data_IF_151026517971
#
_entry.id   IF_151026517971
#
_cell.length_a   1.000
_cell.length_b   1.000
_cell.length_c   1.000
_cell.angle_alpha   90.00
_cell.angle_beta   90.00
_cell.angle_gamma   90.00
#
_symmetry.space_group_name_H-M   'P 1'
#
loop_
_entity.id
_entity.type
_entity.pdbx_description
1 polymer ?
#
# COMPACT_ATOMS: atom_id res chain seq x y z
N UNK A 1 -51.06 26.66 52.53
CA UNK A 1 -51.88 26.98 53.89
C UNK A 1 -51.02 28.04 54.81
N UNK A 2 -51.69 29.05 55.07
CA UNK A 2 -50.95 30.09 55.99
C UNK A 2 -51.64 29.86 58.02
N UNK A 3 -50.81 28.84 58.50
CA UNK A 3 -51.82 29.05 59.69
C UNK A 3 -50.77 29.65 60.45
N UNK A 4 -51.17 30.51 61.33
CA UNK A 4 -50.77 31.68 62.51
C UNK A 4 -49.97 31.05 63.67
N UNK A 5 -48.54 31.17 63.77
CA UNK A 5 -47.82 30.75 65.32
C UNK A 5 -48.32 31.24 66.32
N UNK A 6 -48.65 30.09 67.29
CA UNK A 6 -48.61 30.66 68.64
C UNK A 6 -47.81 29.30 69.59
N UNK A 7 -47.76 29.61 70.99
CA UNK A 7 -47.33 28.73 71.79
C UNK A 7 -47.58 27.33 71.77
N UNK A 8 -48.43 26.86 71.18
CA UNK A 8 -48.94 25.72 71.23
C UNK A 8 -48.48 24.97 69.77
N UNK A 9 -48.10 26.22 68.85
CA UNK A 9 -47.62 25.38 67.36
C UNK A 9 -46.47 26.28 67.11
N UNK A 10 -45.26 26.61 68.14
CA UNK A 10 -43.78 26.87 67.41
C UNK A 10 -43.34 26.59 66.09
N UNK A 11 -43.31 27.37 65.19
CA UNK A 11 -42.16 27.42 64.08
C UNK A 11 -40.88 26.72 64.17
N UNK A 12 -41.02 25.38 64.63
CA UNK A 12 -39.79 25.06 64.81
C UNK A 12 -39.35 24.02 63.56
N UNK A 13 -37.68 24.52 63.52
CA UNK A 13 -36.94 24.43 62.52
C UNK A 13 -36.92 22.63 62.03
N UNK A 14 -37.32 21.96 60.66
CA UNK A 14 -37.15 20.78 60.99
C UNK A 14 -36.02 20.43 60.52
N UNK A 15 -34.51 19.82 60.70
CA UNK A 15 -33.68 20.04 60.18
C UNK A 15 -33.74 18.65 59.31
N UNK A 16 -33.53 18.85 57.84
CA UNK A 16 -34.46 17.89 56.83
C UNK A 16 -32.90 16.74 56.66
N UNK A 17 -31.43 17.18 56.80
CA UNK A 17 -30.69 16.65 57.13
C UNK A 17 -30.35 15.51 57.65
N UNK A 18 -30.86 15.82 59.05
CA UNK A 18 -31.12 14.51 59.66
C UNK A 18 -32.18 13.61 59.90
N UNK A 19 -33.52 13.86 60.00
CA UNK A 19 -34.44 13.51 59.67
C UNK A 19 -34.75 12.42 58.15
N UNK A 20 -34.21 12.80 56.99
CA UNK A 20 -34.12 12.43 56.06
C UNK A 20 -32.42 12.17 55.33
N UNK A 21 -31.73 11.76 55.76
CA UNK A 21 -29.99 11.30 55.08
C UNK A 21 -30.22 10.86 53.68
N UNK A 22 -30.86 10.59 52.66
CA UNK A 22 -31.07 10.27 51.97
C UNK A 22 -31.29 11.74 50.66
N UNK A 23 -31.69 12.97 51.25
CA UNK A 23 -32.50 13.54 51.23
C UNK A 23 -31.79 14.45 49.60
N UNK A 24 -30.65 14.59 49.86
CA UNK A 24 -29.74 15.11 48.95
C UNK A 24 -29.00 14.08 47.80
N UNK A 25 -29.51 12.47 47.63
CA UNK A 25 -28.74 11.63 47.28
C UNK A 25 -27.25 11.33 47.56
N UNK A 26 -27.39 10.46 46.58
CA UNK A 26 -25.08 9.99 47.10
C UNK A 26 -24.27 11.17 46.31
N UNK A 27 -23.05 10.99 47.04
CA UNK A 27 -22.00 11.85 46.89
C UNK A 27 -22.30 13.53 47.08
N UNK A 28 -22.88 13.40 47.79
CA UNK A 28 -23.59 14.95 48.19
C UNK A 28 -23.76 15.18 49.46
N UNK A 29 -23.09 16.35 49.95
CA UNK A 29 -23.42 16.97 51.57
C UNK A 29 -24.64 17.77 51.99
N UNK A 30 -25.40 17.28 52.83
CA UNK A 30 -26.79 18.56 53.16
C UNK A 30 -26.16 18.99 54.00
N UNK A 31 -26.57 20.57 53.56
CA UNK A 31 -26.47 21.39 54.87
C UNK A 31 -27.61 22.10 55.37
N UNK A 32 -28.91 21.84 56.78
CA UNK A 32 -29.64 22.81 57.23
C UNK A 32 -29.64 23.84 57.38
N UNK A 33 -31.18 24.34 56.84
CA UNK A 33 -30.97 26.03 56.90
C UNK A 33 -32.63 26.43 57.75
N UNK A 34 -32.98 27.64 57.82
CA UNK A 34 -33.80 27.95 59.10
C UNK A 34 -34.70 27.91 57.97
N UNK A 35 -36.03 26.77 57.70
CA UNK A 35 -37.22 26.48 56.79
C UNK A 35 -36.70 26.05 55.77
N UNK A 36 -35.80 25.03 55.82
CA UNK A 36 -35.07 24.60 54.27
C UNK A 36 -34.01 23.81 54.13
N UNK A 37 -33.37 23.22 53.60
CA UNK A 37 -31.97 22.60 53.02
C UNK A 37 -31.26 22.63 52.15
N UNK A 38 -30.03 22.62 52.28
CA UNK A 38 -29.14 22.76 50.71
C UNK A 38 -28.61 21.40 50.23
N UNK A 39 -28.60 21.02 49.05
CA UNK A 39 -27.53 20.32 48.75
C UNK A 39 -26.52 20.38 47.84
N UNK A 40 -24.99 20.03 48.06
CA UNK A 40 -23.91 20.08 47.73
C UNK A 40 -22.91 18.90 47.07
N UNK A 41 -22.95 18.60 45.84
CA UNK A 41 -21.42 18.00 45.50
C UNK A 41 -20.55 18.02 46.45
N UNK A 42 -20.23 16.83 46.74
CA UNK A 42 -19.08 16.38 47.80
C UNK A 42 -18.11 16.15 46.59
N UNK A 43 -16.41 16.89 47.17
CA UNK A 43 -15.27 16.89 46.10
C UNK A 43 -15.34 15.92 45.18
N UNK A 44 -15.00 16.55 43.78
CA UNK A 44 -14.66 16.02 42.60
C UNK A 44 -15.96 15.09 42.30
N UNK A 45 -17.60 15.68 42.92
CA UNK A 45 -18.64 15.35 41.52
C UNK A 45 -19.47 16.53 41.11
N UNK A 46 -20.30 16.44 40.37
CA UNK A 46 -20.70 17.00 39.65
C UNK A 46 -22.44 17.04 39.77
N UNK A 47 -23.25 17.96 39.24
CA UNK A 47 -24.67 17.36 39.60
C UNK A 47 -25.37 16.96 38.33
N UNK A 48 -25.88 16.01 38.31
CA UNK A 48 -26.36 15.27 36.58
C UNK A 48 -26.93 16.44 35.71
N UNK A 49 -27.70 17.41 35.88
CA UNK A 49 -28.05 18.43 35.14
C UNK A 49 -27.42 19.44 36.39
N UNK A 50 -26.31 20.45 35.88
CA UNK A 50 -26.13 21.50 36.42
C UNK A 50 -26.87 23.14 36.48
N UNK A 51 -27.98 22.71 35.93
CA UNK A 51 -29.35 23.99 35.70
C UNK A 51 -29.96 23.60 36.94
N UNK A 52 -29.99 22.67 37.58
CA UNK A 52 -31.22 22.70 38.27
C UNK A 52 -30.36 22.22 39.71
N UNK A 53 -31.71 22.12 40.70
CA UNK A 53 -30.89 22.16 42.40
C UNK A 53 -30.56 20.75 42.22
N UNK A 54 -29.45 20.42 43.53
CA UNK A 54 -29.12 18.87 43.89
C UNK A 54 -30.41 18.70 44.53
N UNK A 55 -30.33 16.89 44.58
CA UNK A 55 -31.65 16.90 45.52
C UNK A 55 -31.62 15.01 44.72
N UNK A 56 -32.28 14.31 45.30
CA UNK A 56 -32.16 12.81 45.04
C UNK A 56 -33.12 12.25 43.76
N UNK A 57 -33.79 13.58 42.96
CA UNK A 57 -33.78 13.60 41.75
C UNK A 57 -32.71 14.03 40.64
N UNK A 58 -31.82 14.63 41.27
CA UNK A 58 -30.88 14.89 40.48
C UNK A 58 -29.42 15.04 41.00
N UNK A 59 -29.27 13.79 41.06
CA UNK A 59 -27.33 13.23 41.93
C UNK A 59 -26.41 13.79 41.71
N UNK A 60 -25.13 13.93 42.39
CA UNK A 60 -24.02 14.43 41.92
C UNK A 60 -23.14 12.94 41.67
N UNK A 61 -22.45 13.05 40.37
CA UNK A 61 -22.22 12.01 39.59
C UNK A 61 -20.86 12.19 39.22
N UNK A 62 -19.45 11.39 39.16
CA UNK A 62 -18.40 11.86 38.67
C UNK A 62 -18.51 12.71 37.44
N UNK A 63 -17.54 13.73 37.44
CA UNK A 63 -17.64 14.61 36.31
C UNK A 63 -17.30 13.75 34.49
N UNK A 64 -18.59 13.43 33.59
CA UNK A 64 -17.97 13.00 32.66
C UNK A 64 -17.60 13.82 32.16
N UNK A 65 -15.88 13.25 31.84
CA UNK A 65 -15.25 13.43 30.39
C UNK A 65 -15.91 14.53 29.59
N UNK A 66 -15.75 15.44 28.73
CA UNK A 66 -16.42 16.22 28.02
C UNK A 66 -16.48 15.04 26.95
N UNK A 67 -17.82 15.03 26.55
CA UNK A 67 -18.58 13.87 25.42
C UNK A 67 -17.52 14.89 24.14
N UNK A 68 -16.57 14.37 23.53
CA UNK A 68 -16.33 14.36 22.61
C UNK A 68 -17.53 14.81 21.31
N UNK A 69 -17.87 15.64 20.63
CA UNK A 69 -18.67 15.67 19.74
C UNK A 69 -18.56 14.38 18.89
N UNK A 70 -20.14 13.98 18.83
CA UNK A 70 -20.17 12.74 18.23
C UNK A 70 -18.99 12.81 16.65
N UNK A 71 -17.87 12.14 16.61
CA UNK A 71 -17.36 12.57 15.47
C UNK A 71 -18.00 12.22 14.29
N UNK A 72 -18.53 12.63 13.67
CA UNK A 72 -19.08 12.21 12.14
C UNK A 72 -18.67 11.06 11.92
N UNK A 73 -19.80 9.97 11.47
CA UNK A 73 -19.18 8.65 11.24
C UNK A 73 -17.90 8.57 10.26
N UNK A 74 -16.53 8.45 10.38
CA UNK A 74 -15.58 8.15 9.43
C UNK A 74 -15.93 8.33 8.47
N UNK A 75 -15.67 9.90 7.62
CA UNK A 75 -16.06 9.98 6.38
C UNK A 75 -15.18 9.13 5.16
N UNK A 76 -16.48 8.11 4.87
CA UNK A 76 -15.60 6.84 3.78
C UNK A 76 -15.58 7.69 2.17
N UNK A 77 -14.01 7.99 1.97
CA UNK A 77 -13.22 7.70 0.69
C UNK A 77 -13.81 7.10 -0.45
N UNK A 78 -14.48 7.39 -1.09
CA UNK A 78 -15.07 6.26 -2.27
C UNK A 78 -13.57 6.75 -3.58
N UNK A 79 -13.12 5.50 -3.81
CA UNK A 79 -12.44 6.09 -5.62
C UNK A 79 -13.28 5.69 -6.15
N UNK A 80 -12.65 6.94 -7.22
CA UNK A 80 -13.76 7.09 -8.84
C UNK A 80 -12.86 7.02 -9.68
N UNK A 81 -13.33 6.51 -10.76
CA UNK A 81 -12.57 6.96 -12.62
C UNK A 81 -13.33 7.41 -13.51
N UNK A 82 -13.73 8.05 -14.34
CA UNK A 82 -13.92 8.28 -15.73
C UNK A 82 -12.75 8.18 -16.76
N UNK A 83 -13.52 7.97 -17.90
CA UNK A 83 -12.73 7.78 -19.33
C UNK A 83 -13.42 9.22 -19.75
N UNK A 84 -12.88 9.83 -20.67
CA UNK A 84 -12.57 11.20 -21.69
C UNK A 84 -12.41 10.80 -22.86
N UNK A 85 -13.84 10.98 -23.71
CA UNK A 85 -13.08 10.67 -25.30
C UNK A 85 -12.14 11.93 -25.86
N UNK A 86 -10.90 11.61 -25.43
CA UNK A 86 -9.69 12.71 -25.84
C UNK A 86 -8.54 11.99 -25.98
N UNK A 87 -7.73 12.47 -26.79
CA UNK A 87 -6.03 12.80 -26.71
C UNK A 87 -5.30 12.89 -25.65
N UNK A 88 -4.58 11.81 -25.12
CA UNK A 88 -3.69 12.01 -23.80
C UNK A 88 -2.79 13.17 -24.01
N UNK A 89 -2.61 14.11 -23.43
CA UNK A 89 -1.85 15.45 -23.67
C UNK A 89 -0.46 15.08 -22.33
N UNK A 90 0.69 14.73 -22.69
CA UNK A 90 1.62 14.61 -21.50
C UNK A 90 1.91 15.54 -20.36
N UNK A 91 1.36 17.14 -20.74
CA UNK A 91 1.09 17.98 -19.46
C UNK A 91 0.08 17.68 -18.06
N UNK A 92 -0.93 16.64 -18.83
CA UNK A 92 -1.91 16.07 -17.97
C UNK A 92 -1.42 15.31 -16.04
N UNK A 93 -0.12 14.51 -17.08
CA UNK A 93 0.83 13.89 -15.83
C UNK A 93 1.42 14.63 -14.64
N UNK A 94 1.25 16.37 -15.22
CA UNK A 94 1.71 16.96 -14.40
C UNK A 94 0.86 17.81 -13.45
N UNK A 95 -0.01 18.09 -12.05
CA UNK A 95 -0.66 18.60 -11.41
C UNK A 95 0.03 19.97 -11.02
N UNK A 96 1.03 20.27 -11.73
CA UNK A 96 0.93 22.02 -11.67
C UNK A 96 0.94 22.75 -12.92
N UNK A 97 0.77 21.27 -13.89
CA UNK A 97 0.11 22.60 -15.18
C UNK A 97 -1.13 22.87 -15.15
N UNK A 98 -1.18 23.76 -16.04
CA UNK A 98 -2.26 24.64 -16.42
C UNK A 98 -3.58 23.74 -17.32
N UNK A 99 -2.73 22.82 -17.96
CA UNK A 99 -3.99 21.92 -18.75
C UNK A 99 -4.54 21.01 -17.72
N UNK A 100 -3.43 20.40 -16.22
CA UNK A 100 -4.11 19.29 -15.20
C UNK A 100 -5.68 20.42 -14.74
N UNK A 101 -4.75 21.22 -13.81
CA UNK A 101 -5.49 22.32 -13.24
C UNK A 101 -7.02 22.93 -13.92
N UNK A 102 -7.01 23.12 -15.00
CA UNK A 102 -7.98 23.80 -16.20
C UNK A 102 -9.11 22.47 -15.85
N UNK A 103 -8.44 21.67 -16.31
CA UNK A 103 -9.56 20.15 -16.68
C UNK A 103 -9.82 19.65 -15.52
N UNK A 104 -9.24 19.59 -14.23
CA UNK A 104 -9.32 19.00 -12.78
C UNK A 104 -10.43 19.86 -12.50
N UNK A 105 -10.57 21.03 -12.72
CA UNK A 105 -11.37 22.18 -11.64
C UNK A 105 -12.77 22.22 -12.66
N UNK A 106 -12.56 21.76 -13.76
CA UNK A 106 -13.95 21.64 -14.72
C UNK A 106 -14.42 20.43 -14.21
N UNK A 107 -13.81 19.26 -13.66
CA UNK A 107 -14.01 18.10 -13.79
C UNK A 107 -15.01 18.37 -12.16
N UNK A 108 -14.05 18.69 -11.14
CA UNK A 108 -14.51 18.99 -9.79
C UNK A 108 -15.77 19.35 -9.45
N UNK A 109 -15.69 20.57 -10.04
CA UNK A 109 -16.82 21.71 -9.53
C UNK A 109 -18.04 20.66 -11.33
N UNK A 110 -17.95 19.70 -11.35
CA UNK A 110 -19.25 19.43 -12.35
C UNK A 110 -19.64 18.39 -11.97
N UNK A 111 -18.81 17.62 -11.17
CA UNK A 111 -19.39 16.33 -10.37
C UNK A 111 -20.29 17.10 -9.28
N UNK A 112 -19.06 17.81 -8.47
CA UNK A 112 -19.68 18.52 -6.74
C UNK A 112 -21.40 18.86 -7.22
N UNK A 113 -21.76 19.69 -8.41
CA UNK A 113 -22.81 20.18 -8.35
C UNK A 113 -23.67 19.19 -8.78
N UNK A 114 -23.48 18.01 -9.34
CA UNK A 114 -24.47 16.81 -9.90
C UNK A 114 -24.44 16.38 -8.70
N UNK A 115 -23.51 15.31 -8.12
CA UNK A 115 -23.49 15.01 -6.94
C UNK A 115 -24.56 15.48 -5.74
N UNK A 116 -23.71 16.74 -5.34
CA UNK A 116 -25.05 17.53 -4.03
C UNK A 116 -26.52 17.46 -4.42
N UNK A 117 -26.98 17.59 -5.27
CA UNK A 117 -28.05 17.49 -6.02
C UNK A 117 -29.13 16.32 -6.33
N UNK A 118 -28.12 14.91 -6.58
CA UNK A 118 -28.88 13.43 -6.71
C UNK A 118 -28.27 12.59 -5.94
N UNK A 119 -27.05 12.52 -5.49
CA UNK A 119 -26.59 11.24 -4.40
C UNK A 119 -26.45 11.59 -3.03
N UNK A 120 -27.49 10.69 -2.12
CA UNK A 120 -27.86 11.19 -1.36
C UNK A 120 -26.18 10.23 -0.15
N UNK A 121 -26.11 11.03 0.56
CA UNK A 121 -25.34 10.89 1.01
C UNK A 121 -23.59 11.04 1.03
N UNK A 122 -23.00 11.35 -0.54
CA UNK A 122 -22.42 12.16 -0.79
C UNK A 122 -22.11 13.66 0.14
N UNK A 123 -20.70 13.81 0.40
CA UNK A 123 -20.61 15.26 1.74
C UNK A 123 -20.12 16.37 0.23
N UNK A 124 -20.37 17.51 0.05
CA UNK A 124 -20.52 18.74 -0.96
C UNK A 124 -19.25 19.23 -0.53
N UNK A 125 -18.78 19.46 -2.10
CA UNK A 125 -17.08 19.95 -1.83
C UNK A 125 -15.76 18.85 -1.56
N UNK A 126 -16.17 17.52 -1.61
CA UNK A 126 -15.23 16.51 -1.10
C UNK A 126 -14.47 15.84 -2.00
N UNK A 127 -15.10 16.22 -3.57
CA UNK A 127 -14.38 15.67 -4.48
C UNK A 127 -13.07 16.11 -4.69
N UNK A 128 -12.08 15.20 -5.41
CA UNK A 128 -10.19 15.58 -5.86
C UNK A 128 -9.98 14.78 -6.83
N UNK A 129 -9.79 15.03 -8.07
CA UNK A 129 -9.07 14.26 -8.91
C UNK A 129 -7.77 14.45 -8.25
N UNK A 130 -6.97 13.00 -8.13
CA UNK A 130 -5.80 13.16 -8.12
C UNK A 130 -5.05 12.85 -9.20
N UNK A 131 -5.80 12.27 -10.12
CA UNK A 131 -4.63 11.88 -11.68
C UNK A 131 -5.10 12.16 -12.75
N UNK A 132 -4.67 12.19 -14.29
CA UNK A 132 -4.87 12.00 -15.29
C UNK A 132 -4.27 10.66 -15.87
N UNK A 133 -4.67 9.81 -16.89
CA UNK A 133 -3.92 8.23 -17.11
C UNK A 133 -3.90 8.49 -19.03
N UNK A 134 -3.41 7.83 -19.36
CA UNK A 134 -2.99 7.51 -20.76
C UNK A 134 -4.32 6.29 -21.04
N UNK A 135 -4.56 6.59 -22.33
CA UNK A 135 -5.86 5.71 -23.15
C UNK A 135 -7.24 6.42 -22.87
N UNK A 136 -7.90 7.32 -23.82
CA UNK A 136 -9.15 8.28 -23.30
C UNK A 136 -9.16 8.79 -22.58
N UNK A 137 -8.11 9.94 -22.00
CA UNK A 137 -7.91 10.46 -20.50
C UNK A 137 -8.78 10.03 -19.78
N UNK A 138 -8.19 8.63 -18.79
CA UNK A 138 -8.72 8.34 -17.74
C UNK A 138 -7.94 9.46 -16.53
N UNK A 139 -9.47 10.00 -15.70
CA UNK A 139 -9.52 10.67 -14.81
C UNK A 139 -9.87 9.93 -13.39
N UNK A 140 -8.65 9.78 -12.62
CA UNK A 140 -8.73 9.12 -11.06
C UNK A 140 -9.18 10.14 -10.24
N UNK A 141 -10.39 10.13 -9.49
CA UNK A 141 -10.89 11.03 -8.61
C UNK A 141 -11.38 10.35 -6.87
N UNK A 142 -11.41 11.51 -6.07
CA UNK A 142 -11.86 10.60 -4.77
C UNK A 142 -13.49 11.63 -4.64
N UNK A 143 -14.16 10.77 -3.43
CA UNK A 143 -15.36 11.34 -2.86
C UNK A 143 -15.24 11.05 -1.66
N UNK A 144 -15.88 11.80 -0.75
CA UNK A 144 -16.48 11.81 0.68
C UNK A 144 -17.76 11.27 0.65
N UNK A 145 -18.12 10.27 1.32
CA UNK A 145 -19.61 9.84 1.91
C UNK A 145 -19.76 9.50 2.99
N UNK A 146 -21.07 9.52 3.31
CA UNK A 146 -21.59 8.75 4.82
C UNK A 146 -21.79 7.28 4.83
N UNK A 147 -21.67 6.97 3.37
CA UNK A 147 -21.91 5.13 2.97
C UNK A 147 -20.96 5.10 1.92
N UNK A 148 -20.70 3.51 2.01
CA UNK A 148 -19.96 2.42 0.49
C UNK A 148 -20.70 2.01 -0.42
N UNK A 149 -21.98 2.56 0.02
CA UNK A 149 -23.02 1.72 -0.48
C UNK A 149 -23.97 2.65 -1.26
N UNK A 150 -23.35 3.45 -3.13
CA UNK A 150 -23.97 4.94 -3.11
C UNK A 150 -24.85 4.35 -4.77
N UNK A 151 -26.30 5.24 -4.95
CA UNK A 151 -26.68 4.47 -6.73
C UNK A 151 -25.42 5.50 -7.21
N UNK A 152 -24.86 5.31 -8.21
CA UNK A 152 -24.46 6.38 -8.97
C UNK A 152 -25.60 6.86 -10.11
N UNK A 153 -25.96 6.12 -10.91
CA UNK A 153 -26.74 5.79 -11.87
C UNK A 153 -27.13 6.99 -12.42
N UNK A 154 -27.62 7.74 -11.70
CA UNK A 154 -28.97 8.86 -12.13
C UNK A 154 -27.89 9.90 -12.09
N UNK A 155 -26.60 10.33 -10.97
CA UNK A 155 -25.85 11.22 -10.91
C UNK A 155 -25.19 11.39 -11.94
N UNK A 156 -24.68 10.30 -12.40
CA UNK A 156 -23.82 10.23 -13.27
C UNK A 156 -24.38 10.60 -14.89
N UNK A 157 -25.70 10.04 -14.92
CA UNK A 157 -26.25 10.77 -16.33
C UNK A 157 -25.92 12.08 -16.50
N UNK A 158 -26.30 12.86 -14.99
CA UNK A 158 -26.41 14.41 -14.95
C UNK A 158 -25.00 15.02 -15.27
N UNK A 159 -23.95 14.28 -14.54
CA UNK A 159 -22.41 14.64 -14.99
C UNK A 159 -22.02 14.77 -15.84
N UNK A 160 -22.39 13.26 -16.69
CA UNK A 160 -22.35 13.34 -18.16
C UNK A 160 -22.54 14.44 -19.28
N UNK A 161 -24.11 14.72 -19.19
CA UNK A 161 -24.93 15.76 -20.20
C UNK A 161 -23.93 17.07 -19.58
N UNK A 162 -23.68 17.65 -18.29
CA UNK A 162 -22.90 18.29 -18.19
C UNK A 162 -22.01 18.42 -18.60
N UNK A 163 -21.10 17.65 -18.12
CA UNK A 163 -19.65 17.63 -19.32
C UNK A 163 -19.65 18.07 -20.63
N UNK A 164 -20.13 17.35 -20.84
CA UNK A 164 -20.34 17.13 -22.66
C UNK A 164 -20.75 18.93 -23.01
N UNK A 165 -21.82 19.54 -22.70
CA UNK A 165 -22.36 21.03 -22.57
C UNK A 165 -20.95 21.57 -22.36
N UNK A 166 -20.08 20.94 -21.15
CA UNK A 166 -18.78 22.10 -21.17
C UNK A 166 -17.70 21.73 -22.15
N UNK A 167 -17.85 20.98 -23.43
CA UNK A 167 -16.71 20.30 -24.28
C UNK A 167 -15.92 19.12 -24.19
N UNK A 168 -16.54 18.57 -22.85
CA UNK A 168 -15.68 17.67 -22.51
C UNK A 168 -16.19 16.23 -23.01
N UNK A 169 -16.13 15.40 -23.89
CA UNK A 169 -17.03 14.24 -24.52
C UNK A 169 -16.47 13.34 -23.66
N UNK A 170 -17.31 12.45 -22.86
CA UNK A 170 -16.92 10.87 -22.33
C UNK A 170 -17.22 9.89 -23.51
N UNK A 171 -17.08 8.80 -22.94
CA UNK A 171 -16.41 7.00 -23.28
C UNK A 171 -18.33 7.03 -22.83
N UNK A 172 -18.64 5.65 -23.70
CA UNK A 172 -19.70 5.19 -22.98
C UNK A 172 -19.83 4.56 -22.02
N UNK A 173 -20.24 4.31 -21.04
CA UNK A 173 -20.00 4.05 -19.27
C UNK A 173 -19.00 4.11 -18.94
N UNK A 174 -18.70 5.60 -18.99
CA UNK A 174 -17.18 6.40 -18.56
C UNK A 174 -17.04 6.11 -17.21
N UNK A 175 -17.84 6.25 -16.38
CA UNK A 175 -17.81 6.35 -14.61
C UNK A 175 -17.45 4.71 -14.21
N UNK A 176 -16.56 4.36 -13.45
CA UNK A 176 -16.54 3.79 -12.47
C UNK A 176 -16.12 3.52 -11.18
N UNK A 177 -16.66 3.20 -9.57
CA UNK A 177 -15.93 3.14 -8.97
C UNK A 177 -14.46 2.46 -9.04
N UNK A 178 -13.26 2.40 -8.33
CA UNK A 178 -12.06 2.52 -8.57
C UNK A 178 -11.29 2.38 -7.23
N UNK A 179 -11.18 1.03 -6.69
CA UNK A 179 -10.33 1.43 -5.62
C UNK A 179 -9.03 0.27 -5.72
N UNK A 180 -7.29 1.20 -5.13
CA UNK A 180 -6.23 0.45 -5.09
C UNK A 180 -6.26 -0.65 -4.10
N UNK A 181 -5.61 -1.93 -4.75
CA UNK A 181 -5.86 -3.29 -4.59
C UNK A 181 -4.91 -3.52 -4.40
N UNK A 182 -4.21 -4.82 -3.54
CA UNK A 182 -2.82 -5.22 -3.07
C UNK A 182 -2.96 -6.44 -3.72
N UNK A 183 -3.14 -7.16 -5.18
CA UNK A 183 -2.97 -8.35 -5.71
C UNK A 183 -1.85 -8.83 -5.44
N UNK A 184 -0.66 -8.57 -4.91
CA UNK A 184 0.74 -9.07 -4.58
C UNK A 184 1.50 -7.95 -3.62
N UNK A 185 2.36 -8.70 -2.70
CA UNK A 185 3.62 -8.08 -2.25
C UNK A 185 4.53 -8.19 -2.67
N UNK A 186 4.82 -9.23 -3.65
CA UNK A 186 6.28 -9.80 -3.81
C UNK A 186 6.70 -8.88 -4.66
N UNK A 187 8.33 -8.71 -4.58
CA UNK A 187 8.74 -8.06 -5.33
C UNK A 187 9.57 -9.43 -6.86
N UNK A 188 9.01 -8.87 -7.69
CA UNK A 188 8.89 -9.91 -9.19
C UNK A 188 9.78 -9.45 -9.83
N UNK A 189 10.92 -10.37 -10.48
CA UNK A 189 11.45 -10.81 -11.62
C UNK A 189 11.31 -11.14 -12.33
N UNK A 190 12.03 -10.97 -13.90
CA UNK A 190 11.80 -12.03 -14.89
C UNK A 190 11.90 -13.29 -14.70
N UNK A 191 11.09 -14.15 -15.87
CA UNK A 191 10.88 -15.58 -15.76
C UNK A 191 10.11 -15.98 -14.62
N UNK A 192 9.40 -15.60 -13.52
CA UNK A 192 8.50 -15.65 -12.46
C UNK A 192 7.46 -16.08 -13.28
N UNK A 193 6.77 -17.27 -12.71
CA UNK A 193 5.40 -17.70 -12.77
C UNK A 193 4.80 -16.52 -11.60
N UNK A 194 3.74 -15.59 -11.89
CA UNK A 194 3.29 -14.78 -11.32
C UNK A 194 1.55 -14.99 -11.27
N UNK A 195 1.06 -14.88 -9.83
CA UNK A 195 -0.61 -15.26 -9.88
C UNK A 195 -0.91 -13.52 -8.78
N UNK A 196 -1.95 -13.18 -9.72
CA UNK A 196 -2.42 -11.64 -9.31
C UNK A 196 -3.71 -12.01 -9.17
N UNK A 197 -3.66 -11.99 -7.80
CA UNK A 197 -5.77 -12.27 -7.09
C UNK A 197 -6.29 -11.59 -6.94
N UNK A 198 -7.57 -11.09 -7.68
CA UNK A 198 -8.67 -10.60 -7.68
C UNK A 198 -9.29 -10.55 -6.10
N UNK A 199 -9.87 -9.23 -5.26
CA UNK A 199 -10.83 -9.70 -4.38
C UNK A 199 -11.82 -9.40 -4.72
N UNK A 200 -13.04 -10.39 -4.77
CA UNK A 200 -14.40 -9.71 -5.24
C UNK A 200 -15.07 -9.72 -3.74
N UNK A 201 -15.78 -8.77 -3.69
CA UNK A 201 -16.86 -8.26 -2.17
C UNK A 201 -18.06 -8.65 -2.87
N UNK A 202 -18.45 -9.18 -1.65
CA UNK A 202 -20.08 -9.79 -1.69
C UNK A 202 -21.09 -9.25 -2.67
N UNK A 203 -20.76 -7.52 -2.64
CA UNK A 203 -21.95 -6.69 -2.96
C UNK A 203 -21.30 -6.89 -4.58
N UNK A 204 -20.61 -7.51 -5.55
CA UNK A 204 -20.20 -7.42 -6.68
C UNK A 204 -20.52 -8.53 -7.35
N UNK A 205 -20.96 -8.28 -8.69
CA UNK A 205 -21.49 -8.98 -9.53
C UNK A 205 -21.18 -8.94 -10.68
N UNK A 206 -21.31 -10.33 -11.56
CA UNK A 206 -21.00 -10.56 -12.98
C UNK A 206 -19.57 -11.27 -13.23
N UNK A 207 -19.00 -11.66 -14.65
CA UNK A 207 -17.82 -12.09 -14.58
C UNK A 207 -16.41 -11.00 -14.78
N UNK A 208 -15.15 -11.45 -13.86
CA UNK A 208 -14.07 -10.41 -13.64
C UNK A 208 -13.40 -10.80 -15.14
N UNK A 209 -12.94 -9.21 -15.19
CA UNK A 209 -12.48 -8.81 -16.76
C UNK A 209 -11.13 -8.84 -16.29
N UNK A 210 -10.01 -8.64 -16.70
CA UNK A 210 -8.69 -8.18 -16.57
C UNK A 210 -7.95 -7.14 -17.53
N UNK A 211 -7.54 -6.41 -16.90
CA UNK A 211 -6.82 -5.56 -17.83
C UNK A 211 -5.48 -5.01 -17.42
N UNK A 212 -4.61 -4.54 -18.46
CA UNK A 212 -3.04 -3.93 -18.25
C UNK A 212 -3.22 -3.02 -18.92
N UNK A 213 -3.05 -1.76 -18.33
CA UNK A 213 -2.92 0.03 -18.73
C UNK A 213 -4.35 0.20 -19.79
N UNK A 214 -5.64 -0.53 -18.87
CA UNK A 214 -6.89 -0.11 -19.83
C UNK A 214 -7.21 -1.37 -21.38
N UNK A 215 -5.93 -1.72 -21.58
CA UNK A 215 -6.37 -2.86 -21.96
C UNK A 215 -6.56 -4.21 -22.01
N UNK A 216 -7.53 -4.87 -22.51
CA UNK A 216 -8.14 -6.15 -22.84
C UNK A 216 -7.15 -7.41 -22.43
N UNK A 217 -7.01 -7.89 -21.14
CA UNK A 217 -5.93 -9.46 -21.08
C UNK A 217 -7.23 -10.30 -21.54
N UNK A 218 -6.46 -11.21 -22.28
CA UNK A 218 -7.13 -12.42 -23.19
C UNK A 218 -6.21 -13.79 -23.03
N UNK A 219 -5.90 -14.97 -22.91
CA UNK A 219 -5.80 -16.11 -22.74
C UNK A 219 -4.83 -16.37 -24.00
N UNK A 220 -3.66 -16.46 -23.63
CA UNK A 220 -2.76 -16.92 -24.49
C UNK A 220 -1.35 -17.44 -23.76
N UNK A 221 0.00 -17.54 -24.60
CA UNK A 221 1.29 -17.72 -23.83
C UNK A 221 1.75 -16.88 -23.00
N UNK A 222 1.42 -15.51 -22.67
CA UNK A 222 1.54 -14.78 -21.89
C UNK A 222 0.95 -15.00 -20.52
N UNK A 223 -0.41 -14.99 -20.85
CA UNK A 223 -1.30 -14.81 -19.68
C UNK A 223 -2.31 -16.45 -19.76
N UNK A 224 -3.07 -16.92 -18.29
CA UNK A 224 -3.99 -17.77 -17.77
C UNK A 224 -4.51 -17.38 -16.98
N UNK A 225 -5.78 -18.09 -17.11
CA UNK A 225 -6.86 -17.15 -16.20
C UNK A 225 -7.24 -18.70 -15.11
N UNK A 226 -7.38 -18.61 -14.04
CA UNK A 226 -8.49 -19.52 -13.02
C UNK A 226 -9.68 -19.49 -13.89
N UNK A 227 -10.18 -20.77 -13.18
CA UNK A 227 -11.92 -20.82 -14.35
C UNK A 227 -12.83 -19.72 -13.40
N UNK A 228 -12.94 -18.90 -12.83
CA UNK A 228 -13.81 -18.10 -11.72
C UNK A 228 -13.09 -17.17 -12.24
N UNK A 229 -11.78 -16.94 -13.04
CA UNK A 229 -11.17 -15.76 -13.06
C UNK A 229 -10.69 -14.89 -12.52
N UNK A 230 -10.99 -14.83 -11.28
CA UNK A 230 -10.04 -14.30 -9.50
C UNK A 230 -8.51 -13.99 -10.01
N UNK A 231 -8.53 -15.41 -10.39
CA UNK A 231 -6.78 -15.53 -10.73
C UNK A 231 -6.19 -14.89 -12.28
N UNK A 232 -5.48 -13.86 -12.20
CA UNK A 232 -4.54 -13.61 -13.38
C UNK A 232 -3.04 -14.37 -13.27
N UNK A 233 -2.93 -15.13 -14.05
CA UNK A 233 -1.40 -15.69 -14.08
C UNK A 233 -0.66 -15.41 -15.17
N UNK A 234 0.79 -14.77 -14.51
CA UNK A 234 1.88 -14.11 -15.69
C UNK A 234 2.34 -15.45 -15.89
N UNK A 235 2.82 -16.38 -17.03
CA UNK A 235 3.36 -17.78 -16.80
C UNK A 235 4.63 -17.26 -17.18
N UNK A 236 5.08 -16.03 -17.74
CA UNK A 236 6.69 -15.95 -18.07
C UNK A 236 7.00 -14.78 -17.80
N UNK A 237 6.79 -14.07 -16.64
CA UNK A 237 7.19 -11.91 -16.33
C UNK A 237 8.26 -11.55 -17.07
N UNK A 238 8.41 -10.59 -18.16
CA UNK A 238 8.93 -9.53 -18.37
C UNK A 238 8.45 -8.46 -17.96
N UNK A 239 10.07 -7.51 -18.26
CA UNK A 239 10.03 -6.20 -18.03
C UNK A 239 8.80 -5.78 -18.42
N UNK A 240 8.54 -5.82 -20.15
CA UNK A 240 7.56 -4.98 -20.63
C UNK A 240 6.16 -5.63 -20.15
N UNK A 241 6.02 -6.22 -18.38
CA UNK A 241 4.83 -6.95 -18.05
C UNK A 241 4.61 -5.96 -16.98
N UNK A 242 5.31 -5.17 -16.70
CA UNK A 242 5.22 -3.88 -15.91
C UNK A 242 4.60 -3.32 -16.21
N UNK A 243 3.01 -2.51 -15.71
CA UNK A 243 1.79 -1.57 -15.48
C UNK A 243 1.25 -1.31 -14.40
N UNK A 244 0.18 -1.19 -15.20
CA UNK A 244 -1.50 -1.29 -13.83
C UNK A 244 -2.26 -1.91 -14.43
N UNK A 245 -2.20 -2.98 -13.60
CA UNK A 245 -3.08 -4.42 -13.46
C UNK A 245 -4.43 -3.82 -12.87
N UNK A 246 -5.95 -4.19 -13.79
CA UNK A 246 -6.38 -4.02 -13.37
C UNK A 246 -8.06 -5.42 -13.12
N UNK A 247 -8.66 -5.70 -12.32
CA UNK A 247 -9.78 -6.62 -12.06
C UNK A 247 -10.67 -5.48 -12.22
N UNK A 248 -12.00 -6.20 -13.35
CA UNK A 248 -12.77 -5.37 -13.53
C UNK A 248 -14.15 -6.54 -13.04
N UNK A 249 -15.28 -5.82 -12.34
CA UNK A 249 -16.41 -6.57 -12.32
C UNK A 249 -17.69 -5.56 -12.27
N UNK A 250 -18.99 -5.59 -12.21
CA UNK A 250 -20.29 -4.79 -11.86
C UNK A 250 -20.37 -4.76 -10.20
N UNK A 251 -19.95 -3.79 -9.93
CA UNK A 251 -21.05 -3.24 -8.34
C UNK A 251 -21.96 -1.92 -8.75
N UNK A 252 -23.64 -2.57 -8.27
CA UNK A 252 -24.48 -2.02 -8.33
C UNK A 252 -24.96 -1.38 -10.00
N UNK A 253 -24.83 -0.51 -10.69
CA UNK A 253 -24.75 0.21 -11.80
C UNK A 253 -23.86 0.42 -12.20
N UNK A 254 -22.63 0.70 -11.78
CA UNK A 254 -21.55 0.87 -12.64
C UNK A 254 -20.61 -0.18 -12.55
N UNK A 255 -19.54 -0.25 -13.00
CA UNK A 255 -18.29 -1.20 -13.11
C UNK A 255 -17.41 -0.57 -11.65
N UNK A 256 -17.20 -1.41 -11.37
CA UNK A 256 -16.14 -1.83 -10.03
C UNK A 256 -14.96 -2.35 -10.11
N UNK A 257 -13.83 -1.85 -10.14
CA UNK A 257 -12.52 -1.63 -10.66
C UNK A 257 -11.25 -1.82 -9.24
N UNK A 258 -10.62 -2.92 -9.07
CA UNK A 258 -9.85 -3.25 -8.37
C UNK A 258 -8.61 -2.89 -8.92
N UNK A 259 -7.26 -2.20 -8.55
CA UNK A 259 -5.83 -2.13 -9.21
C UNK A 259 -5.13 -2.07 -8.69
N UNK A 260 -3.71 -2.76 -9.40
CA UNK A 260 -2.47 -2.85 -8.78
C UNK A 260 -1.61 -2.42 -9.90
N UNK A 261 -0.54 -1.12 -9.16
CA UNK A 261 1.13 -1.03 -10.00
C UNK A 261 1.69 -1.78 -9.91
N UNK A 262 1.95 -2.85 -11.05
CA UNK A 262 2.87 -4.19 -11.00
C UNK A 262 4.04 -3.88 -11.82
N UNK A 263 5.76 -3.88 -10.96
CA UNK A 263 6.85 -3.35 -11.50
C UNK A 263 7.52 -4.58 -11.65
N UNK A 264 7.82 -5.38 -12.57
CA UNK A 264 8.42 -6.06 -13.09
C UNK A 264 10.36 -5.54 -12.92
N UNK A 265 11.48 -6.30 -11.52
CA UNK A 265 12.02 -5.37 -11.89
C UNK A 265 13.23 -6.10 -13.36
N UNK A 266 14.61 -5.49 -12.96
CA UNK A 266 14.99 -5.75 -14.52
C UNK A 266 16.05 -7.28 -13.91
N UNK A 267 15.83 -8.10 -15.31
CA UNK A 267 16.99 -8.34 -15.15
C UNK A 267 18.32 -8.69 -14.27
N UNK A 268 18.64 -9.36 -13.21
CA UNK A 268 20.32 -9.05 -12.57
C UNK A 268 21.16 -9.50 -13.55
N UNK A 269 22.09 -8.83 -13.99
CA UNK A 269 23.19 -9.18 -14.32
C UNK A 269 24.38 -9.18 -13.79
N UNK A 270 24.46 -10.75 -13.28
CA UNK A 270 26.10 -11.34 -12.35
C UNK A 270 27.53 -11.40 -13.68
N UNK A 271 28.49 -10.52 -13.22
CA UNK A 271 29.83 -10.76 -14.11
C UNK A 271 30.82 -11.49 -12.91
N UNK A 272 31.09 -12.58 -13.53
CA UNK A 272 32.69 -12.58 -13.12
C UNK A 272 33.93 -12.64 -13.61
N UNK A 273 33.89 -11.96 -14.88
CA UNK A 273 34.88 -12.50 -15.76
C UNK A 273 35.01 -13.69 -16.43
N UNK A 274 36.68 -14.39 -16.61
CA UNK A 274 36.60 -15.45 -16.99
C UNK A 274 35.69 -16.70 -16.06
N UNK A 275 35.54 -17.78 -16.85
CA UNK A 275 35.02 -18.82 -16.07
C UNK A 275 35.72 -19.96 -15.57
N UNK A 276 36.68 -19.97 -16.09
CA UNK A 276 37.43 -21.15 -16.21
C UNK A 276 39.23 -19.96 -15.74
N UNK A 277 40.11 -20.63 -14.75
CA UNK A 277 40.87 -19.96 -14.48
C UNK A 277 41.94 -20.65 -13.70
N UNK A 278 43.02 -20.78 -14.27
CA UNK A 278 44.61 -21.87 -13.53
C UNK A 278 44.98 -20.82 -12.77
N UNK A 279 46.03 -20.90 -11.70
CA UNK A 279 46.54 -19.93 -10.93
C UNK A 279 47.44 -21.27 -10.39
N UNK A 280 49.19 -21.01 -10.23
CA UNK A 280 50.25 -21.62 -9.88
C UNK A 280 49.95 -21.92 -8.12
N UNK A 281 50.56 -23.27 -8.28
CA UNK A 281 49.93 -23.90 -6.64
C UNK A 281 51.50 -24.00 -5.99
N UNK A 282 51.71 -22.48 -5.58
CA UNK A 282 53.46 -22.16 -4.64
C UNK A 282 52.87 -20.92 -3.63
N UNK A 283 51.56 -20.71 -3.60
CA UNK A 283 51.33 -20.51 -2.29
C UNK A 283 50.47 -18.79 -2.40
N UNK A 284 50.81 -18.59 -3.28
CA UNK A 284 50.33 -17.14 -3.65
C UNK A 284 48.95 -17.14 -3.69
N UNK A 285 48.48 -16.03 -3.54
CA UNK A 285 46.73 -14.95 -3.36
C UNK A 285 46.28 -15.44 -4.65
N UNK A 286 45.13 -15.65 -5.13
CA UNK A 286 44.35 -14.58 -5.92
C UNK A 286 43.20 -14.38 -5.92
N UNK A 287 42.27 -13.20 -6.98
CA UNK A 287 41.16 -12.89 -6.66
C UNK A 287 40.02 -13.49 -7.36
N UNK A 288 38.89 -13.32 -6.92
CA UNK A 288 37.44 -13.68 -7.76
C UNK A 288 36.67 -12.15 -7.27
N UNK A 289 36.78 -11.36 -8.27
CA UNK A 289 35.77 -10.39 -8.42
C UNK A 289 34.37 -10.93 -9.02
N UNK A 290 33.54 -10.57 -8.14
CA UNK A 290 31.85 -10.72 -8.95
C UNK A 290 31.19 -9.38 -8.52
N UNK A 291 30.50 -9.10 -9.56
CA UNK A 291 29.79 -7.40 -9.66
C UNK A 291 28.16 -8.18 -10.14
N UNK A 292 27.21 -7.06 -9.73
CA UNK A 292 26.21 -6.83 -10.46
C UNK A 292 25.43 -5.40 -10.46
N UNK A 293 24.50 -5.71 -11.25
CA UNK A 293 23.67 -4.09 -11.56
C UNK A 293 23.99 -3.16 -9.90
N UNK A 294 23.42 -1.95 -9.50
CA UNK A 294 23.93 -1.33 -8.41
C UNK A 294 22.08 -1.82 -7.16
N UNK A 295 22.16 -2.31 -6.79
CA UNK A 295 21.02 -2.22 -5.23
C UNK A 295 21.14 -4.05 -5.09
N UNK A 296 21.83 -5.05 -5.51
CA UNK A 296 21.61 -6.12 -5.26
C UNK A 296 22.99 -6.35 -4.35
N UNK A 297 22.36 -7.51 -3.34
CA UNK A 297 23.20 -8.27 -2.15
C UNK A 297 24.55 -9.43 -3.29
N UNK A 298 25.61 -10.04 -3.01
CA UNK A 298 26.25 -10.87 -3.43
C UNK A 298 26.69 -12.55 -2.41
N UNK A 299 26.92 -13.19 -2.89
CA UNK A 299 27.75 -13.86 -1.47
C UNK A 299 28.78 -14.68 -3.01
N UNK A 300 30.07 -14.75 -2.16
CA UNK A 300 30.71 -15.98 -3.16
C UNK A 300 30.56 -17.53 -1.89
N UNK A 301 30.16 -18.60 -2.85
CA UNK A 301 30.23 -19.75 -1.79
C UNK A 301 31.34 -20.84 -2.59
N UNK A 302 32.17 -21.87 -1.69
CA UNK A 302 32.86 -22.97 -2.04
C UNK A 302 32.19 -23.59 -1.09
N UNK A 303 32.54 -24.94 -1.76
CA UNK A 303 31.65 -26.32 -1.30
C UNK A 303 30.27 -26.24 -0.44
N UNK A 304 29.29 -25.47 -0.82
CA UNK A 304 28.22 -25.11 0.12
C UNK A 304 28.38 -23.98 0.95
N UNK A 305 29.69 -23.49 1.69
CA UNK A 305 30.00 -22.96 2.47
C UNK A 305 30.15 -21.74 2.06
N UNK A 306 29.60 -20.33 2.30
CA UNK A 306 29.47 -18.81 2.42
C UNK A 306 31.01 -18.57 2.68
N UNK A 307 31.79 -17.69 1.57
CA UNK A 307 33.00 -17.37 1.90
C UNK A 307 33.10 -15.67 2.21
N UNK A 308 32.62 -15.09 1.71
CA UNK A 308 32.08 -13.51 1.79
C UNK A 308 30.68 -13.10 1.26
N UNK A 309 30.22 -11.98 2.06
CA UNK A 309 28.86 -11.54 1.42
C UNK A 309 28.96 -10.12 1.15
N UNK A 310 28.45 -9.14 0.40
CA UNK A 310 28.58 -7.92 -0.12
C UNK A 310 27.50 -7.47 -0.87
N UNK A 311 27.43 -6.15 -0.89
CA UNK A 311 26.53 -5.43 -1.86
C UNK A 311 27.24 -5.18 -3.34
N UNK A 312 26.80 -5.15 -4.39
CA UNK A 312 27.25 -4.45 -5.78
C UNK A 312 28.41 -5.34 -6.39
N UNK A 313 29.60 -5.18 -5.99
CA UNK A 313 30.69 -5.81 -6.36
C UNK A 313 31.32 -6.19 -4.64
N UNK A 314 31.98 -7.74 -4.97
CA UNK A 314 32.58 -8.50 -4.16
C UNK A 314 33.82 -9.08 -4.43
N UNK A 315 34.80 -9.16 -3.36
CA UNK A 315 36.42 -8.99 -4.31
C UNK A 315 36.60 -10.38 -2.94
N UNK A 316 37.03 -12.21 -3.47
CA UNK A 316 37.27 -12.68 -2.34
C UNK A 316 38.75 -12.80 -3.16
N UNK A 317 39.43 -13.21 -2.24
CA UNK A 317 40.79 -13.02 -1.70
C UNK A 317 40.83 -14.60 -1.48
N UNK A 318 41.67 -15.80 -2.28
CA UNK A 318 41.89 -17.09 -1.69
C UNK A 318 43.54 -17.43 -1.92
N UNK A 319 44.11 -18.30 -0.97
CA UNK A 319 45.27 -18.35 -1.22
C UNK A 319 45.66 -19.53 -1.31
N UNK A 320 46.18 -20.22 -2.66
CA UNK A 320 46.87 -21.35 -2.48
C UNK A 320 47.77 -22.29 -1.66
N UNK A 321 47.40 -23.71 -1.85
CA UNK A 321 48.23 -24.29 -1.11
C UNK A 321 49.28 -24.49 -1.98
N UNK A 322 50.99 -24.82 -0.98
CA UNK A 322 52.24 -25.56 -1.15
C UNK A 322 51.93 -26.65 -1.11
N UNK A 323 52.56 -27.22 -2.43
CA UNK A 323 53.49 -28.25 -2.66
C UNK A 323 52.50 -29.97 -2.59
N UNK A 324 51.36 -29.73 -2.47
CA UNK A 324 49.97 -30.48 -2.54
C UNK A 324 48.64 -30.11 -3.28
N UNK A 325 49.16 -29.79 -4.70
CA UNK A 325 48.35 -29.72 -5.61
C UNK A 325 48.21 -31.00 -6.62
N UNK A 326 47.42 -31.87 -6.64
CA UNK A 326 47.81 -32.56 -7.59
C UNK A 326 46.04 -32.34 -8.10
N UNK A 327 46.01 -31.56 -9.62
CA UNK A 327 44.89 -31.07 -10.28
C UNK A 327 43.81 -30.51 -9.57
N UNK A 328 43.91 -29.82 -8.19
CA UNK A 328 42.52 -29.58 -7.30
C UNK A 328 42.02 -28.41 -8.26
N UNK A 329 40.50 -28.82 -8.46
CA UNK A 329 39.49 -27.89 -9.14
C UNK A 329 38.95 -27.59 -7.81
N UNK A 330 38.61 -26.66 -7.90
CA UNK A 330 37.49 -25.74 -7.17
C UNK A 330 36.17 -24.64 -7.79
N UNK A 331 35.11 -25.55 -7.68
CA UNK A 331 34.00 -24.11 -8.27
C UNK A 331 33.41 -23.24 -7.44
N UNK A 332 33.88 -22.34 -7.66
CA UNK A 332 33.45 -20.81 -6.58
C UNK A 332 32.31 -20.51 -7.04
N UNK A 333 30.61 -19.99 -6.51
CA UNK A 333 29.61 -19.92 -7.26
C UNK A 333 29.27 -18.22 -6.62
N UNK A 334 29.34 -17.95 -7.55
CA UNK A 334 28.92 -16.24 -6.89
C UNK A 334 27.73 -15.89 -6.90
N UNK A 335 26.36 -15.90 -6.35
CA UNK A 335 25.21 -15.72 -6.47
C UNK A 335 24.34 -14.39 -5.68
N UNK A 336 23.11 -14.49 -6.54
CA UNK A 336 22.35 -13.24 -5.30
C UNK A 336 22.18 -13.60 -3.89
N UNK A 337 22.63 -12.60 -3.20
CA UNK A 337 21.81 -13.00 -1.37
C UNK A 337 20.25 -12.07 -1.68
N UNK A 338 19.93 -12.65 -0.12
CA UNK A 338 18.24 -12.38 -0.03
C UNK A 338 17.31 -12.05 -0.89
N UNK A 339 17.59 -13.42 -1.95
CA UNK A 339 16.88 -13.55 -2.91
C UNK A 339 16.17 -14.74 -3.52
N UNK A 340 15.47 -15.71 -2.69
CA UNK A 340 15.49 -17.22 -2.37
C UNK A 340 14.68 -17.34 -3.56
N UNK A 341 13.65 -16.65 -3.82
CA UNK A 341 12.85 -17.35 -4.78
C UNK A 341 14.15 -17.14 -6.26
N UNK A 342 14.64 -16.49 -6.44
CA UNK A 342 15.78 -16.56 -7.73
C UNK A 342 16.52 -17.86 -7.54
N UNK A 343 16.92 -18.56 -6.91
CA UNK A 343 18.14 -19.32 -6.76
C UNK A 343 18.40 -20.32 -7.59
N UNK A 344 17.09 -20.75 -8.12
CA UNK A 344 16.99 -21.85 -9.54
C UNK A 344 16.93 -21.10 -11.18
N UNK A 345 16.77 -19.49 -11.04
CA UNK A 345 16.97 -18.86 -12.27
C UNK A 345 18.38 -18.56 -12.61
N UNK A 346 19.02 -19.32 -13.78
CA UNK A 346 20.03 -19.52 -14.47
C UNK A 346 20.97 -17.76 -14.68
N UNK A 347 20.14 -16.72 -14.20
CA UNK A 347 20.70 -15.47 -14.09
C UNK A 347 20.83 -15.25 -12.39
N UNK A 348 20.58 -15.57 -11.59
CA UNK A 348 21.17 -15.49 -10.12
C UNK A 348 22.20 -15.79 -9.40
N UNK A 349 22.95 -16.63 -10.52
CA UNK A 349 24.35 -17.27 -9.88
C UNK A 349 25.21 -17.18 -11.86
N UNK A 350 26.66 -17.02 -11.15
CA UNK A 350 27.88 -17.57 -12.02
C UNK A 350 28.53 -18.17 -11.40
N UNK A 351 29.61 -19.07 -12.11
CA UNK A 351 30.56 -20.05 -11.18
C UNK A 351 31.80 -19.91 -12.20
N UNK A 352 32.37 -20.01 -11.62
CA UNK A 352 34.26 -20.23 -11.76
C UNK A 352 35.32 -20.82 -11.32
N UNK A 353 35.43 -21.75 -11.95
CA UNK A 353 35.75 -22.85 -12.22
C UNK A 353 37.83 -22.51 -12.29
N UNK A 354 38.12 -22.76 -10.51
CA UNK A 354 39.50 -22.60 -10.93
C UNK A 354 40.23 -23.67 -10.57
N UNK A 355 41.78 -23.52 -11.50
CA UNK A 355 42.19 -24.83 -11.22
C UNK A 355 43.77 -24.26 -10.56
N UNK A 356 44.61 -25.31 -9.59
CA UNK A 356 45.65 -24.96 -9.13
C UNK A 356 46.68 -26.12 -9.66
N UNK A 357 47.98 -25.33 -10.23
CA UNK A 357 48.76 -26.46 -11.38
C UNK A 357 50.10 -25.97 -10.81
N UNK A 358 51.09 -26.90 -10.72
CA UNK A 358 52.69 -27.10 -10.25
C UNK A 358 53.16 -26.61 -11.96
N UNK A 359 52.87 -26.48 -12.83
CA UNK A 359 53.34 -26.11 -14.38
C UNK A 359 53.56 -24.92 -14.02
N UNK A 360 54.96 -24.33 -14.96
CA UNK A 360 55.13 -23.04 -15.02
C UNK A 360 54.63 -21.96 -15.87
N UNK A 361 54.13 -21.41 -15.73
CA UNK A 361 53.16 -20.06 -16.35
C UNK A 361 54.03 -18.83 -17.09
N UNK A 362 54.35 -18.40 -18.82
CA UNK A 362 54.46 -17.13 -18.74
C UNK A 362 54.49 -16.24 -18.54
N UNK A 363 53.28 -16.21 -18.28
CA UNK A 363 52.48 -15.04 -17.84
C UNK A 363 51.59 -15.28 -16.82
N UNK A 364 50.96 -14.22 -15.71
CA UNK A 364 50.69 -14.98 -14.55
C UNK A 364 49.68 -13.77 -14.16
N UNK A 365 48.28 -13.19 -13.78
CA UNK A 365 47.30 -12.73 -13.18
C UNK A 365 46.97 -12.45 -11.88
N UNK A 366 46.56 -12.20 -10.85
CA UNK A 366 46.32 -11.85 -10.10
C UNK A 366 44.18 -12.08 -10.19
N UNK A 367 44.10 -11.72 -10.90
CA UNK A 367 42.31 -11.70 -11.27
C UNK A 367 42.21 -12.62 -12.90
N UNK A 368 43.04 -12.75 -13.14
CA UNK A 368 42.72 -13.32 -15.16
C UNK A 368 43.58 -15.21 -14.83
N UNK A 369 44.35 -14.79 -13.70
CA UNK A 369 45.23 -16.59 -14.13
C UNK A 369 46.39 -15.86 -14.60
N UNK A 370 46.95 -17.60 -14.97
CA UNK A 370 47.90 -18.18 -15.90
C UNK A 370 47.83 -18.34 -17.24
N UNK A 371 48.78 -17.96 -18.29
CA UNK A 371 48.11 -18.51 -19.18
C UNK A 371 50.23 -18.53 -20.11
N UNK A 372 50.21 -19.68 -21.09
CA UNK A 372 51.54 -20.22 -21.75
C UNK A 372 51.53 -18.84 -23.02
N UNK A 373 52.93 -18.24 -23.71
CA UNK A 373 53.18 -18.24 -24.79
C UNK A 373 51.84 -18.11 -25.98
N UNK A 374 51.84 -17.07 -26.42
CA UNK A 374 50.72 -17.67 -27.56
C UNK A 374 49.54 -18.53 -27.23
N UNK A 375 49.15 -18.50 -25.96
CA UNK A 375 47.80 -18.85 -25.58
C UNK A 375 46.74 -17.93 -26.14
N UNK A 376 46.04 -18.23 -26.56
CA UNK A 376 44.80 -17.37 -27.14
C UNK A 376 43.42 -18.37 -26.23
N UNK A 377 43.05 -16.94 -25.29
CA UNK A 377 41.66 -17.91 -24.70
C UNK A 377 40.73 -17.31 -25.32
N UNK A 378 39.50 -17.39 -25.88
CA UNK A 378 38.00 -16.77 -26.34
C UNK A 378 36.93 -16.50 -25.07
N UNK A 379 36.68 -15.44 -25.05
CA UNK A 379 36.13 -14.96 -23.58
C UNK A 379 35.98 -13.67 -23.22
N UNK A 380 35.33 -13.05 -22.07
CA UNK A 380 35.12 -11.39 -22.13
C UNK A 380 36.73 -11.22 -21.33
N UNK A 381 37.42 -10.50 -21.66
CA UNK A 381 38.22 -9.77 -21.17
C UNK A 381 38.16 -8.78 -19.67
#
# INVERSE_FOLDING_TARGET
MNETINNSNPCIDINECQFSPSICGPNSDCTNQLGSYSCSCSDGFTATNSNLPISINNICTVPSTPTTPSTPPPATVIGMSMTIDQTFERSLTDPDSKTFKDLSGKIESTIDASYSNKLTGYSTGSIKVSAFRPGSVIADYTISATSNNLDFGAANTQVFDSLKAKGINLVENAFAQSDQAVFTTDQLYPLQKVDLKCNRPDSAVGQIKWTMDNKDLAENTKYSFSIDKKTLTMLNASEDYSGRYSCIMQKNTIPYIQWQNIIIKRRPSIIVGENDRVFPCDGSSFQLICSVDVGYNLEWVLGGTVQISGSDSITLNYDTQIGNCTDQTFTFICRLKDLPQLQNYTYSYRSVTVRTSTEIYDCQNEELGAGKTNEQRTGVC
#
